data_IF_284911299035
#
_entry.id   IF_284911299035
#
_cell.length_a   1.000
_cell.length_b   1.000
_cell.length_c   1.000
_cell.angle_alpha   90.00
_cell.angle_beta   90.00
_cell.angle_gamma   90.00
#
_symmetry.space_group_name_H-M   'P 1'
#
loop_
_entity.id
_entity.type
_entity.pdbx_description
1 polymer ?
#
# COMPACT_ATOMS: atom_id res chain seq x y z
N UNK A 1 -22.25 7.89 -55.16
CA UNK A 1 -22.41 8.20 -53.99
C UNK A 1 -22.71 8.00 -53.02
N UNK A 2 -23.23 7.05 -53.15
CA UNK A 2 -23.47 6.11 -51.56
C UNK A 2 -22.39 5.51 -50.91
N UNK A 3 -21.08 4.77 -52.05
CA UNK A 3 -20.31 4.47 -51.72
C UNK A 3 -19.06 5.63 -50.62
N UNK A 4 -19.51 6.63 -50.95
CA UNK A 4 -18.72 8.01 -50.23
C UNK A 4 -18.97 7.93 -48.59
N UNK A 5 -20.64 7.95 -49.25
CA UNK A 5 -21.27 7.91 -47.84
C UNK A 5 -21.33 6.89 -46.65
N UNK A 6 -21.24 5.89 -47.13
CA UNK A 6 -20.56 4.11 -46.53
C UNK A 6 -19.73 4.19 -46.30
N UNK A 7 -18.29 4.69 -46.63
CA UNK A 7 -16.73 4.41 -46.15
C UNK A 7 -16.53 5.83 -45.28
N UNK A 8 -17.82 6.63 -44.97
CA UNK A 8 -17.21 8.05 -44.32
C UNK A 8 -17.84 7.25 -43.04
N UNK A 9 -19.12 6.32 -42.78
CA UNK A 9 -19.95 6.22 -41.92
C UNK A 9 -18.95 5.08 -40.86
N UNK A 10 -18.35 4.15 -42.28
CA UNK A 10 -17.18 2.73 -41.71
C UNK A 10 -15.97 3.85 -40.73
N UNK A 11 -15.48 4.66 -41.53
CA UNK A 11 -14.27 5.26 -40.70
C UNK A 11 -14.55 6.09 -39.09
N UNK A 12 -15.87 7.03 -39.22
CA UNK A 12 -16.03 7.20 -38.12
C UNK A 12 -16.64 6.32 -36.86
N UNK A 13 -17.17 5.20 -37.28
CA UNK A 13 -17.46 4.15 -36.49
C UNK A 13 -16.15 3.22 -35.92
N UNK A 14 -14.88 2.93 -36.37
CA UNK A 14 -13.92 2.60 -36.42
C UNK A 14 -13.48 3.99 -35.44
N UNK A 15 -12.78 5.03 -35.61
CA UNK A 15 -12.38 6.12 -34.43
C UNK A 15 -12.98 5.96 -33.61
N UNK A 16 -14.11 5.76 -33.42
CA UNK A 16 -15.03 5.83 -32.10
C UNK A 16 -14.51 4.85 -31.66
N UNK A 17 -14.30 3.42 -32.10
CA UNK A 17 -13.97 2.50 -31.37
C UNK A 17 -12.72 2.28 -30.72
N UNK A 18 -11.68 2.78 -31.46
CA UNK A 18 -10.37 3.05 -31.29
C UNK A 18 -10.31 3.62 -30.33
N UNK A 19 -11.23 4.86 -30.00
CA UNK A 19 -11.10 5.88 -28.75
C UNK A 19 -11.95 5.12 -27.70
N UNK A 20 -12.90 4.64 -27.71
CA UNK A 20 -13.35 3.71 -26.84
C UNK A 20 -12.79 2.73 -26.06
N UNK A 21 -11.59 1.70 -27.19
CA UNK A 21 -10.44 0.88 -26.56
C UNK A 21 -9.45 1.31 -26.26
N UNK A 22 -9.11 2.60 -26.98
CA UNK A 22 -8.11 3.63 -26.15
C UNK A 22 -8.22 3.88 -24.65
N UNK A 23 -9.14 4.75 -24.36
CA UNK A 23 -10.18 4.98 -23.13
C UNK A 23 -10.19 3.87 -22.03
N UNK A 24 -10.81 2.45 -22.48
CA UNK A 24 -10.83 1.64 -22.01
C UNK A 24 -9.34 1.31 -21.44
N UNK A 25 -8.59 1.12 -21.89
CA UNK A 25 -6.91 1.00 -21.87
C UNK A 25 -6.41 1.73 -20.81
N UNK A 26 -6.45 3.01 -21.28
CA UNK A 26 -6.04 4.73 -20.24
C UNK A 26 -6.75 4.47 -18.92
N UNK A 27 -7.63 3.95 -18.38
CA UNK A 27 -8.16 4.38 -17.23
C UNK A 27 -7.34 3.48 -16.19
N UNK A 28 -6.73 2.41 -16.39
CA UNK A 28 -5.83 2.07 -14.99
C UNK A 28 -4.73 2.53 -15.08
N UNK A 29 -4.88 3.86 -14.16
CA UNK A 29 -3.94 4.57 -13.53
C UNK A 29 -3.14 3.72 -12.65
N UNK A 30 -2.06 3.50 -13.19
CA UNK A 30 -1.10 2.14 -12.64
C UNK A 30 -0.97 2.79 -11.35
N UNK A 31 -1.52 2.70 -10.10
CA UNK A 31 -0.96 2.74 -9.36
C UNK A 31 0.42 3.01 -8.87
N UNK A 32 1.76 4.09 -8.76
CA UNK A 32 3.00 4.00 -8.05
C UNK A 32 3.18 4.15 -6.68
N UNK A 33 2.28 4.41 -6.02
CA UNK A 33 2.58 4.36 -4.90
C UNK A 33 3.56 3.41 -3.81
N UNK A 34 4.62 3.34 -3.65
CA UNK A 34 6.01 2.52 -2.90
C UNK A 34 5.15 1.85 -1.94
N UNK A 35 5.50 0.44 -1.32
CA UNK A 35 4.19 -0.21 -0.41
C UNK A 35 2.96 -0.57 -0.20
N UNK A 36 2.54 0.27 -1.52
CA UNK A 36 1.38 0.18 -1.71
C UNK A 36 0.63 -1.48 -2.56
N UNK A 37 -0.06 -2.39 -2.20
CA UNK A 37 -0.68 -3.10 -2.55
C UNK A 37 -1.39 -3.09 -4.12
N UNK A 38 -1.72 -1.98 -4.46
CA UNK A 38 -2.40 -1.54 -5.73
C UNK A 38 -1.12 -1.52 -6.81
N UNK A 39 0.30 -0.88 -5.99
CA UNK A 39 1.60 -0.60 -7.08
C UNK A 39 1.94 -2.21 -7.58
N UNK A 40 2.17 -2.36 -9.24
CA UNK A 40 2.62 -3.50 -9.95
C UNK A 40 3.91 -2.93 -10.11
N UNK A 41 4.51 -2.36 -9.61
CA UNK A 41 6.10 -1.73 -9.56
C UNK A 41 6.58 -2.55 -9.19
N UNK A 42 8.73 -2.03 -9.14
CA UNK A 42 9.32 -2.60 -8.39
C UNK A 42 9.13 -2.71 -6.50
N UNK A 43 8.82 -1.51 -6.32
CA UNK A 43 8.63 -0.75 -5.20
C UNK A 43 7.23 -0.62 -3.79
N UNK A 44 6.20 -1.51 -4.97
CA UNK A 44 5.08 -2.06 -4.71
C UNK A 44 5.18 -3.25 -3.65
N UNK A 45 4.08 -3.83 -3.28
CA UNK A 45 3.62 -5.09 -2.87
C UNK A 45 2.76 -5.70 -2.97
N UNK A 46 1.80 -5.45 -4.39
CA UNK A 46 0.87 -6.00 -5.07
C UNK A 46 0.75 -7.80 -5.43
N UNK A 47 2.18 -7.82 -5.30
CA UNK A 47 2.57 -9.16 -5.52
C UNK A 47 1.92 -10.27 -4.24
N UNK A 48 2.58 -10.06 -2.88
CA UNK A 48 2.77 -10.37 -1.52
C UNK A 48 1.24 -9.98 -1.09
N UNK A 49 0.03 -9.52 -1.63
CA UNK A 49 -0.97 -9.12 -1.14
C UNK A 49 -1.90 -10.07 -2.02
N UNK A 50 -1.46 -10.46 -3.51
CA UNK A 50 -2.46 -11.03 -4.44
C UNK A 50 -1.79 -12.53 -4.04
N UNK A 51 -0.85 -12.66 -3.55
CA UNK A 51 -0.30 -14.29 -3.00
C UNK A 51 -0.78 -14.30 -1.62
N UNK A 52 -1.27 -13.59 -0.53
CA UNK A 52 -2.12 -13.92 0.53
C UNK A 52 -3.83 -14.00 -0.17
N UNK A 53 -4.10 -13.46 -0.77
CA UNK A 53 -5.85 -13.12 -1.16
C UNK A 53 -6.04 -14.69 -1.89
N UNK A 54 -5.09 -14.90 -2.50
CA UNK A 54 -5.01 -16.35 -3.72
C UNK A 54 -5.02 -17.39 -2.50
N UNK A 55 -4.01 -17.38 -1.31
CA UNK A 55 -4.20 -18.62 -0.39
C UNK A 55 -5.40 -18.43 0.62
N UNK A 56 -6.18 -17.57 0.44
CA UNK A 56 -8.08 -17.75 0.98
C UNK A 56 -7.75 -16.70 2.06
N UNK A 57 -7.20 -15.84 2.66
CA UNK A 57 -7.06 -14.80 3.54
C UNK A 57 -7.70 -13.55 2.45
N UNK A 58 -8.83 -13.00 2.93
CA UNK A 58 -9.11 -11.68 2.51
C UNK A 58 -8.99 -10.63 2.50
N UNK A 59 -7.74 -9.82 1.77
CA UNK A 59 -7.40 -8.44 1.70
C UNK A 59 -8.05 -7.40 1.30
N UNK A 60 -8.29 -6.85 2.55
CA UNK A 60 -9.29 -5.11 2.00
C UNK A 60 -8.01 -4.48 2.15
N UNK A 61 -8.02 -3.63 0.93
CA UNK A 61 -6.86 -2.57 1.24
C UNK A 61 -7.78 -1.12 1.63
N UNK A 62 -7.09 -0.03 2.73
CA UNK A 62 -7.65 0.98 2.95
C UNK A 62 -6.87 1.81 2.75
N UNK A 63 -7.04 3.24 1.88
CA UNK A 63 -5.93 4.64 1.95
C UNK A 63 -6.36 5.80 2.41
N UNK A 64 -5.78 5.88 3.02
CA UNK A 64 -6.00 7.29 3.97
C UNK A 64 -6.80 6.97 4.87
N UNK A 65 -6.44 8.14 5.96
CA UNK A 65 -7.27 8.63 7.31
C UNK A 65 -8.68 8.17 7.39
N UNK A 66 -9.76 8.84 6.75
CA UNK A 66 -11.15 9.35 6.49
C UNK A 66 -11.12 8.00 5.99
N UNK A 67 -10.67 6.91 4.81
CA UNK A 67 -11.09 6.28 4.63
C UNK A 67 -11.55 4.82 5.55
N UNK A 68 -10.11 4.96 6.32
CA UNK A 68 -9.87 4.16 7.53
C UNK A 68 -11.05 4.49 8.69
N UNK A 69 -11.41 5.03 9.30
CA UNK A 69 -12.71 5.99 9.94
C UNK A 69 -13.44 5.05 9.51
N UNK A 70 -14.41 5.53 8.39
CA UNK A 70 -15.52 4.53 7.59
C UNK A 70 -15.72 3.49 7.88
N UNK A 71 -14.48 2.76 7.49
CA UNK A 71 -14.08 1.42 7.48
C UNK A 71 -14.85 0.59 8.44
N UNK A 72 -14.89 -0.71 8.62
CA UNK A 72 -15.55 -1.42 10.11
C UNK A 72 -14.62 -1.87 10.83
N UNK A 73 -14.83 -1.70 12.29
CA UNK A 73 -13.53 -1.40 13.31
C UNK A 73 -12.41 -3.30 13.27
N UNK A 74 -11.59 -2.92 13.09
CA UNK A 74 -11.08 -4.45 12.64
C UNK A 74 -11.15 -4.47 14.29
N UNK A 75 -11.08 -6.29 14.09
CA UNK A 75 -11.14 -6.97 15.74
C UNK A 75 -10.37 -8.48 15.66
N UNK A 76 -10.54 -9.03 16.77
CA UNK A 76 -9.30 -10.16 17.07
C UNK A 76 -9.31 -10.98 15.85
N UNK A 77 -10.12 -11.01 14.84
CA UNK A 77 -10.00 -12.09 13.85
C UNK A 77 -9.21 -10.84 13.06
N UNK A 78 -8.95 -10.15 12.59
CA UNK A 78 -8.24 -9.02 11.82
C UNK A 78 -6.98 -9.19 11.82
N UNK A 79 -5.22 -9.01 11.35
CA UNK A 79 -4.66 -8.83 10.87
C UNK A 79 -4.42 -7.05 10.21
N UNK A 80 -4.02 -6.12 10.72
CA UNK A 80 -3.92 -5.37 10.22
C UNK A 80 -2.19 -5.26 9.89
N UNK A 81 -2.02 -4.55 8.28
CA UNK A 81 -0.73 -4.25 7.45
C UNK A 81 -0.79 -2.66 7.66
N UNK A 82 0.54 -2.02 7.72
CA UNK A 82 -0.02 -0.77 7.95
C UNK A 82 1.74 -0.04 6.76
N UNK A 83 1.81 0.09 6.05
CA UNK A 83 2.77 0.88 4.77
C UNK A 83 3.41 2.12 5.28
N UNK A 84 4.66 1.87 5.68
CA UNK A 84 5.23 2.93 6.45
C UNK A 84 5.70 4.40 5.42
N UNK A 85 5.21 4.64 4.07
CA UNK A 85 6.50 5.16 3.24
C UNK A 85 5.73 6.91 3.22
N UNK A 86 4.55 6.99 4.02
CA UNK A 86 4.01 8.80 3.91
C UNK A 86 4.55 8.93 5.07
N UNK A 87 5.00 10.16 4.64
CA UNK A 87 5.53 11.16 5.99
C UNK A 87 4.17 11.53 6.66
N UNK A 88 3.86 10.95 7.71
CA UNK A 88 2.55 11.42 8.70
C UNK A 88 3.22 11.70 9.93
N UNK A 89 1.79 12.50 10.44
CA UNK A 89 2.05 13.61 11.45
C UNK A 89 2.07 12.10 13.03
N UNK A 90 2.42 12.92 14.09
CA UNK A 90 1.57 11.91 15.58
C UNK A 90 0.75 12.49 15.61
N UNK A 91 -0.06 12.92 15.75
CA UNK A 91 -1.38 13.00 15.66
C UNK A 91 -2.29 11.91 14.72
N UNK A 92 -1.80 12.02 13.74
CA UNK A 92 -2.33 10.86 12.70
C UNK A 92 -2.05 9.51 13.06
N UNK A 93 -0.67 9.57 13.43
CA UNK A 93 -0.18 7.98 14.04
C UNK A 93 -0.99 7.90 15.25
N UNK A 94 -1.46 8.44 15.99
CA UNK A 94 -2.07 8.46 17.33
C UNK A 94 -3.52 7.77 16.72
N UNK A 95 -4.36 8.44 15.90
CA UNK A 95 -5.69 8.33 15.28
C UNK A 95 -5.63 6.53 14.46
N UNK A 96 -4.40 6.56 13.66
CA UNK A 96 -4.03 5.18 13.27
C UNK A 96 -4.43 3.69 14.06
N UNK A 97 -3.62 4.60 15.29
CA UNK A 97 -3.22 3.46 16.81
C UNK A 97 -4.73 3.51 17.14
N UNK A 98 -5.62 4.54 17.45
CA UNK A 98 -6.75 4.10 18.11
C UNK A 98 -7.81 3.54 17.58
N UNK A 99 -7.77 3.65 16.07
CA UNK A 99 -9.03 2.98 15.22
C UNK A 99 -8.41 1.32 15.08
N UNK A 100 -7.13 0.91 15.54
CA UNK A 100 -6.49 -0.20 14.71
C UNK A 100 -6.43 -1.34 16.12
N UNK A 101 -6.34 -0.43 17.40
CA UNK A 101 -5.88 -1.36 18.48
C UNK A 101 -6.73 -2.61 19.17
N UNK A 102 -7.74 -2.74 18.50
CA UNK A 102 -8.31 -3.84 18.96
C UNK A 102 -8.57 -5.15 17.86
N UNK A 103 -7.35 -4.90 16.63
CA UNK A 103 -7.33 -6.49 15.88
C UNK A 103 -5.96 -7.23 16.21
N UNK A 104 -6.07 -8.35 15.70
CA UNK A 104 -5.39 -9.34 16.30
C UNK A 104 -3.99 -8.98 16.82
N UNK A 105 -3.41 -8.41 15.25
CA UNK A 105 -1.82 -8.16 15.32
C UNK A 105 -2.21 -6.53 14.51
N UNK A 106 -0.73 -6.05 14.87
CA UNK A 106 -0.47 -5.14 13.91
C UNK A 106 0.75 -5.45 13.32
N UNK A 107 1.47 -5.55 12.12
CA UNK A 107 2.18 -5.36 11.24
C UNK A 107 2.97 -4.01 10.38
N UNK A 108 3.76 -3.61 10.76
CA UNK A 108 4.46 -2.37 10.24
C UNK A 108 5.21 -2.89 9.17
N UNK A 109 4.98 -2.41 8.05
CA UNK A 109 6.30 -2.22 7.18
C UNK A 109 6.60 -0.97 6.80
N UNK A 110 8.02 -1.02 7.15
CA UNK A 110 9.15 -0.14 7.11
C UNK A 110 8.67 1.93 7.97
N UNK A 111 7.62 1.40 9.05
CA UNK A 111 7.17 2.34 9.64
C UNK A 111 8.07 3.58 9.61
N UNK A 112 7.25 5.02 9.93
CA UNK A 112 8.41 6.04 10.35
C UNK A 112 8.22 6.19 11.44
N UNK A 113 8.98 7.48 11.87
CA UNK A 113 9.25 7.33 13.60
C UNK A 113 7.63 7.50 14.81
N UNK A 114 7.04 8.63 14.03
CA UNK A 114 5.64 8.57 14.97
C UNK A 114 4.57 7.65 14.54
N UNK A 115 4.83 6.81 13.35
CA UNK A 115 3.58 5.27 13.11
C UNK A 115 4.79 4.48 14.59
N UNK A 116 5.93 4.52 14.33
CA UNK A 116 6.57 3.23 15.00
C UNK A 116 6.41 3.39 16.79
N UNK A 117 6.62 5.03 16.97
CA UNK A 117 6.39 5.66 18.64
C UNK A 117 5.05 5.25 19.06
N UNK A 118 3.72 5.80 18.17
CA UNK A 118 2.34 5.48 18.38
C UNK A 118 2.05 3.88 18.89
N UNK A 119 3.03 2.70 18.43
CA UNK A 119 2.48 1.18 18.82
C UNK A 119 3.39 0.90 19.66
N UNK A 120 4.56 1.39 19.70
CA UNK A 120 5.94 1.02 21.33
C UNK A 120 6.47 2.04 21.16
N UNK A 121 6.87 1.95 22.64
CA UNK A 121 7.90 2.71 23.29
C UNK A 121 9.39 2.12 23.35
N UNK A 122 9.16 0.66 22.78
CA UNK A 122 10.49 -0.90 23.39
C UNK A 122 11.18 -0.58 22.22
N UNK A 123 11.06 0.00 20.90
CA UNK A 123 11.93 -0.11 20.18
C UNK A 123 11.94 0.88 19.14
N UNK A 124 12.83 1.41 18.86
CA UNK A 124 13.99 2.62 17.89
C UNK A 124 13.92 2.16 16.31
N UNK A 125 13.75 2.58 15.97
CA UNK A 125 14.69 2.92 14.48
C UNK A 125 16.07 2.92 14.23
N UNK A 126 16.66 1.94 13.77
CA UNK A 126 18.31 1.85 13.86
C UNK A 126 18.69 2.41 12.51
N UNK A 127 19.27 3.24 12.06
CA UNK A 127 20.22 4.25 10.87
C UNK A 127 21.31 3.72 10.68
N UNK A 128 21.84 3.14 9.57
CA UNK A 128 22.99 2.78 9.46
C UNK A 128 23.34 1.87 8.07
N UNK A 129 23.85 2.08 7.46
CA UNK A 129 24.39 1.01 6.08
C UNK A 129 24.33 -0.59 6.72
N UNK A 130 23.51 -1.21 6.27
CA UNK A 130 23.82 -2.73 6.74
C UNK A 130 25.36 -3.71 5.92
N UNK A 131 25.88 -4.21 7.06
CA UNK A 131 27.07 -4.65 6.41
C UNK A 131 27.07 -6.13 5.95
N UNK A 132 25.28 -6.51 5.45
CA UNK A 132 25.53 -7.64 4.44
C UNK A 132 23.82 -7.34 3.66
N UNK A 133 24.40 -7.97 2.81
CA UNK A 133 23.02 -8.27 1.52
C UNK A 133 22.00 -8.73 1.93
N UNK A 134 22.10 -9.98 2.92
CA UNK A 134 21.25 -10.67 3.33
C UNK A 134 21.19 -11.46 4.97
N UNK A 135 20.10 -11.22 5.74
CA UNK A 135 20.38 -11.70 7.21
C UNK A 135 19.51 -12.50 7.21
N UNK A 136 20.05 -13.37 8.01
CA UNK A 136 19.50 -15.01 8.93
C UNK A 136 18.86 -14.42 10.18
N UNK A 137 18.20 -15.28 10.56
CA UNK A 137 16.62 -14.62 11.57
C UNK A 137 17.71 -14.48 12.47
N UNK A 138 18.46 -15.67 12.71
CA UNK A 138 18.95 -15.97 14.21
C UNK A 138 18.11 -15.95 15.63
N UNK A 139 16.69 -16.15 15.50
CA UNK A 139 15.66 -15.89 16.38
C UNK A 139 14.90 -17.11 16.18
N UNK A 140 13.55 -17.34 17.11
CA UNK A 140 12.48 -18.01 17.00
C UNK A 140 11.35 -17.18 17.09
N UNK A 141 10.72 -16.97 16.27
CA UNK A 141 9.19 -16.11 16.53
C UNK A 141 8.37 -17.07 15.96
N UNK A 142 6.91 -17.20 16.09
CA UNK A 142 6.00 -17.77 15.47
C UNK A 142 5.90 -17.17 14.03
N UNK A 143 6.16 -18.45 12.99
CA UNK A 143 5.94 -17.99 11.62
C UNK A 143 7.74 -17.77 11.02
N UNK A 144 8.51 -17.43 11.69
CA UNK A 144 10.00 -17.40 11.53
C UNK A 144 10.82 -18.77 11.89
N UNK A 145 11.60 -19.52 11.13
CA UNK A 145 12.63 -20.17 11.64
C UNK A 145 13.96 -19.59 12.13
N UNK A 146 14.56 -20.30 12.92
CA UNK A 146 16.12 -19.80 12.90
C UNK A 146 17.15 -19.59 11.63
N UNK A 147 16.85 -20.65 10.49
CA UNK A 147 17.34 -21.08 9.07
C UNK A 147 16.42 -20.09 8.14
N UNK A 148 15.47 -19.10 8.69
CA UNK A 148 15.20 -18.10 7.53
C UNK A 148 16.33 -17.00 7.21
N UNK A 149 16.16 -16.61 5.66
CA UNK A 149 16.94 -15.48 5.13
C UNK A 149 16.41 -15.00 4.26
N UNK A 150 16.49 -13.69 4.76
CA UNK A 150 15.50 -12.51 3.97
C UNK A 150 16.96 -11.43 3.14
N UNK A 151 16.33 -10.64 2.65
CA UNK A 151 17.11 -9.57 2.04
C UNK A 151 17.28 -8.58 2.88
N UNK A 152 18.36 -8.35 3.07
CA UNK A 152 18.58 -7.10 4.28
C UNK A 152 18.34 -5.99 4.21
N UNK A 153 17.66 -4.67 4.28
CA UNK A 153 17.55 -3.21 4.00
C UNK A 153 18.95 -2.51 4.06
N UNK A 154 19.49 -2.25 3.29
CA UNK A 154 20.81 -0.85 3.18
C UNK A 154 20.78 -0.14 4.06
N UNK A 155 19.71 0.72 4.70
CA UNK A 155 19.31 1.87 5.40
C UNK A 155 18.99 2.05 6.83
N UNK A 156 17.88 1.24 6.86
CA UNK A 156 17.04 1.24 7.33
C UNK A 156 16.98 -0.44 8.61
N UNK A 157 16.68 -0.25 10.08
CA UNK A 157 16.62 -1.05 10.36
C UNK A 157 15.75 -0.87 12.58
N UNK A 158 15.76 -2.01 13.11
CA UNK A 158 15.32 -1.93 14.19
C UNK A 158 16.17 -1.81 15.29
N UNK A 159 16.09 -1.43 16.55
CA UNK A 159 16.60 -1.78 17.47
C UNK A 159 15.49 -2.12 18.50
N UNK A 160 15.71 -3.40 19.34
CA UNK A 160 14.75 -3.31 20.81
C UNK A 160 15.11 -2.54 21.84
N UNK A 161 15.04 -1.91 22.94
CA UNK A 161 15.37 -0.90 24.29
C UNK A 161 15.62 -2.37 24.39
N UNK A 162 17.43 -1.52 25.66
CA UNK A 162 18.60 -1.85 26.44
C UNK A 162 17.51 -2.93 27.35
N UNK A 163 15.89 -2.73 27.38
CA UNK A 163 15.50 -3.94 28.70
C UNK A 163 15.30 -4.84 28.27
N UNK A 164 15.93 -6.15 29.03
CA UNK A 164 15.60 -7.18 28.06
C UNK A 164 14.39 -7.92 28.63
N UNK A 165 13.51 -7.21 29.98
CA UNK A 165 12.34 -7.78 30.82
C UNK A 165 11.15 -7.48 29.66
N UNK A 166 11.22 -6.47 28.46
CA UNK A 166 10.02 -6.36 27.53
C UNK A 166 9.70 -7.46 26.65
N UNK A 167 10.46 -8.41 26.75
CA UNK A 167 9.85 -9.97 25.88
C UNK A 167 10.05 -9.23 24.05
N UNK A 168 10.74 -7.81 23.91
CA UNK A 168 11.05 -7.82 21.75
C UNK A 168 11.96 -8.95 21.56
N UNK A 169 11.59 -9.73 20.57
CA UNK A 169 11.98 -10.38 19.55
C UNK A 169 12.99 -9.91 18.21
N UNK A 170 14.06 -9.80 18.43
CA UNK A 170 14.73 -8.96 17.56
C UNK A 170 15.14 -10.10 16.22
N UNK A 171 14.64 -10.08 14.97
CA UNK A 171 15.24 -11.13 13.94
C UNK A 171 15.77 -10.05 12.74
N UNK A 172 16.75 -11.00 11.75
CA UNK A 172 17.46 -10.78 10.75
C UNK A 172 18.47 -9.97 11.03
N UNK A 173 19.54 -9.99 11.83
CA UNK A 173 20.36 -9.21 11.92
C UNK A 173 20.91 -8.36 10.82
N UNK A 174 21.41 -7.07 10.49
CA UNK A 174 21.70 -6.26 9.49
C UNK A 174 23.38 -6.25 9.56
N UNK A 175 23.85 -6.97 11.04
CA UNK A 175 25.22 -6.56 11.25
C UNK A 175 25.63 -6.48 12.36
N UNK A 176 26.93 -6.23 12.72
CA UNK A 176 27.15 -5.58 14.31
C UNK A 176 26.46 -4.21 14.54
N UNK A 177 25.61 -3.68 15.37
CA UNK A 177 25.46 -2.40 16.27
C UNK A 177 24.60 -1.53 14.90
N UNK A 178 24.11 -2.61 14.24
CA UNK A 178 23.22 -1.91 12.77
C UNK A 178 21.76 -2.48 12.51
N UNK A 179 21.42 -2.68 13.77
CA UNK A 179 20.03 -2.94 14.28
C UNK A 179 19.48 -4.21 13.38
N UNK A 180 18.37 -4.92 12.91
CA UNK A 180 17.54 -6.01 12.99
C UNK A 180 16.51 -5.33 11.41
N UNK A 181 16.46 -6.63 10.62
CA UNK A 181 14.89 -6.08 9.89
C UNK A 181 13.54 -6.74 10.31
N UNK A 182 13.83 -7.03 11.36
CA UNK A 182 12.58 -7.26 11.74
C UNK A 182 12.65 -8.05 13.48
N UNK A 183 11.24 -6.78 14.17
CA UNK A 183 11.14 -6.66 15.91
C UNK A 183 9.84 -7.70 15.92
N UNK A 184 9.44 -8.12 16.93
CA UNK A 184 8.21 -7.84 17.39
C UNK A 184 7.86 -7.84 18.74
N UNK A 185 7.06 -6.92 18.86
CA UNK A 185 6.70 -6.54 20.39
C UNK A 185 5.59 -7.42 21.00
N UNK A 186 5.22 -8.03 22.13
CA UNK A 186 3.79 -8.66 22.66
C UNK A 186 3.31 -7.81 22.85
N UNK A 187 1.86 -8.42 23.15
CA UNK A 187 0.88 -7.13 23.41
C UNK A 187 0.92 -6.39 24.78
N UNK A 188 0.36 -5.31 25.30
CA UNK A 188 0.61 -5.09 26.01
C UNK A 188 -1.29 -4.44 26.69
N UNK A 189 -1.23 -4.47 27.95
CA UNK A 189 -2.49 -3.65 28.75
C UNK A 189 -3.35 -2.57 27.86
N UNK A 190 -3.33 -2.68 26.47
CA UNK A 190 -3.67 -1.50 26.06
C UNK A 190 -4.10 -1.55 24.24
N UNK A 191 -2.90 -2.99 23.86
CA UNK A 191 -2.71 -2.80 22.65
C UNK A 191 -2.55 -4.04 21.46
N UNK A 192 -2.49 -4.25 20.65
CA UNK A 192 -2.20 -5.54 19.90
C UNK A 192 -0.81 -5.91 19.76
N UNK A 193 -0.65 -7.03 20.02
CA UNK A 193 0.58 -7.70 19.05
C UNK A 193 1.11 -6.72 18.12
N UNK A 194 2.28 -6.32 18.22
CA UNK A 194 3.18 -5.43 16.99
C UNK A 194 4.23 -6.19 16.49
N UNK A 195 4.25 -6.27 14.87
CA UNK A 195 5.39 -6.26 14.32
C UNK A 195 6.20 -5.70 13.27
N UNK A 196 7.26 -5.36 13.69
CA UNK A 196 7.47 -4.30 12.49
C UNK A 196 8.46 -4.96 11.66
N UNK A 197 8.73 -4.74 10.42
CA UNK A 197 9.87 -4.87 9.46
C UNK A 197 10.25 -3.97 8.51
N UNK A 198 11.33 -4.34 8.15
CA UNK A 198 12.25 -3.39 6.77
C UNK A 198 11.50 -3.81 5.50
N UNK A 199 11.15 -2.72 4.65
CA UNK A 199 10.37 -2.91 2.99
C UNK A 199 11.22 -4.04 1.95
N UNK A 200 12.36 -4.02 2.59
CA UNK A 200 13.04 -5.09 0.68
C UNK A 200 12.30 -6.52 1.20
N UNK A 201 11.71 -7.16 2.16
CA UNK A 201 11.67 -8.51 2.06
C UNK A 201 10.17 -8.70 1.39
N UNK A 202 9.05 -7.89 1.66
CA UNK A 202 7.99 -7.38 0.87
C UNK A 202 7.99 -6.52 -0.57
N UNK A 203 8.81 -5.99 -0.65
CA UNK A 203 8.54 -5.78 -2.46
C UNK A 203 8.51 -6.73 -3.34
N UNK A 204 8.14 -6.22 -4.49
CA UNK A 204 7.53 -7.29 -5.44
C UNK A 204 8.94 -7.42 -6.13
N UNK A 205 10.12 -6.64 -6.09
CA UNK A 205 11.50 -6.83 -6.68
C UNK A 205 12.17 -7.87 -5.54
N UNK A 206 11.67 -8.56 -4.75
CA UNK A 206 12.71 -9.10 -3.87
C UNK A 206 11.99 -10.15 -3.37
N UNK A 207 10.45 -10.16 -3.18
CA UNK A 207 9.49 -11.48 -2.78
C UNK A 207 9.99 -12.69 -3.38
N UNK A 208 10.68 -13.05 -4.34
CA UNK A 208 10.68 -14.59 -5.01
C UNK A 208 12.45 -14.77 -3.97
N UNK A 209 13.10 -13.56 -3.69
CA UNK A 209 15.02 -14.13 -3.19
C UNK A 209 14.43 -14.54 -1.73
N UNK A 210 15.52 -15.93 -1.61
CA UNK A 210 15.84 -16.67 -0.14
C UNK A 210 14.04 -16.62 0.27
N UNK A 211 13.81 -16.08 1.39
CA UNK A 211 12.73 -17.03 2.09
C UNK A 211 11.74 -15.62 2.53
N UNK A 212 12.24 -14.50 1.52
CA UNK A 212 11.15 -13.55 1.76
C UNK A 212 9.64 -13.50 1.77
N UNK A 213 9.32 -14.33 0.87
CA UNK A 213 8.20 -14.32 0.42
C UNK A 213 7.35 -15.33 1.62
N UNK A 214 7.56 -16.00 2.25
CA UNK A 214 7.45 -16.83 3.18
C UNK A 214 7.55 -16.52 4.76
N UNK A 215 8.58 -15.59 4.94
CA UNK A 215 8.65 -15.30 6.05
C UNK A 215 7.25 -13.81 6.29
N UNK A 216 7.12 -12.99 4.99
CA UNK A 216 6.31 -12.16 5.23
C UNK A 216 4.87 -12.44 4.73
N UNK A 217 4.80 -13.70 4.55
CA UNK A 217 3.22 -14.15 4.58
C UNK A 217 3.27 -14.82 5.91
N UNK A 218 3.74 -15.99 6.26
CA UNK A 218 3.68 -16.42 7.51
C UNK A 218 3.55 -15.05 9.14
N UNK A 219 4.12 -14.15 8.02
CA UNK A 219 4.06 -12.71 9.48
C UNK A 219 2.64 -12.18 8.94
N UNK A 220 2.24 -12.06 8.01
CA UNK A 220 0.71 -11.03 8.12
C UNK A 220 -0.02 -11.63 7.70
N UNK A 221 -0.48 -13.14 7.49
CA UNK A 221 -1.67 -14.10 7.06
C UNK A 221 -1.72 -14.96 8.05
N UNK A 222 -2.04 -14.90 9.47
CA UNK A 222 -1.97 -14.92 11.00
C UNK A 222 -3.35 -15.48 11.03
N UNK A 223 -4.23 -14.49 9.94
CA UNK A 223 -6.10 -14.57 10.46
C UNK A 223 -6.77 -14.76 9.15
N UNK A 224 -7.62 -15.09 8.84
CA UNK A 224 -8.19 -14.94 7.29
C UNK A 224 -9.00 -13.46 6.43
N UNK A 225 -8.54 -12.39 7.46
CA UNK A 225 -8.62 -11.30 7.37
C UNK A 225 -7.39 -10.14 7.34
N UNK A 226 -7.26 -9.53 6.22
CA UNK A 226 -5.96 -9.02 6.57
C UNK A 226 -6.37 -7.55 6.16
N UNK A 227 -6.46 -6.79 6.42
CA UNK A 227 -6.77 -5.01 6.21
C UNK A 227 -5.40 -3.98 6.01
N UNK A 228 -5.33 -4.03 5.05
CA UNK A 228 -4.21 -3.39 4.41
C UNK A 228 -4.19 -1.57 4.63
N UNK A 229 -3.74 -1.09 5.51
CA UNK A 229 -3.58 0.09 5.23
C UNK A 229 -2.96 1.29 4.67
N UNK A 230 -3.23 1.51 3.65
CA UNK A 230 -1.67 2.80 3.38
C UNK A 230 -1.88 4.29 3.65
N UNK A 231 -1.27 4.65 4.69
CA UNK A 231 -0.96 5.94 4.97
C UNK A 231 -1.43 6.99 3.67
N UNK A 232 -1.62 8.24 3.70
CA UNK A 232 -1.59 9.17 2.30
C UNK A 232 -0.79 10.38 2.79
N UNK A 233 -0.02 11.03 2.24
CA UNK A 233 0.17 12.90 2.56
C UNK A 233 -0.57 13.32 3.30
N UNK A 234 -1.91 13.51 2.25
CA UNK A 234 -3.15 14.63 3.23
C UNK A 234 -3.85 13.87 4.18
N UNK A 235 -3.42 12.87 4.57
CA UNK A 235 -4.10 12.66 6.24
C UNK A 235 -3.86 13.21 6.82
N UNK A 236 -4.93 14.00 7.99
CA UNK A 236 -5.21 14.95 8.87
C UNK A 236 -5.99 14.52 9.72
N UNK A 237 -6.04 14.81 11.15
CA UNK A 237 -7.29 15.06 11.81
C UNK A 237 -7.88 16.21 11.94
N UNK A 238 -8.59 16.01 11.02
CA UNK A 238 -9.30 17.22 11.12
C UNK A 238 -9.94 17.69 12.17
N UNK A 239 -9.69 18.74 12.71
CA UNK A 239 -10.80 19.17 14.35
C UNK A 239 -12.05 19.21 13.79
N UNK A 240 -13.17 18.81 14.34
CA UNK A 240 -14.69 18.22 13.57
C UNK A 240 -15.50 19.54 13.60
N UNK A 241 -14.50 20.68 13.72
CA UNK A 241 -15.54 22.49 13.19
C UNK A 241 -14.91 22.53 12.26
N UNK A 242 -14.48 22.13 11.31
CA UNK A 242 -14.11 22.77 9.83
C UNK A 242 -15.23 22.22 8.79
N UNK A 243 -15.93 23.26 8.90
CA UNK A 243 -16.81 23.43 7.46
C UNK A 243 -16.12 23.51 6.56
N UNK A 244 -15.51 22.88 5.70
CA UNK A 244 -15.56 23.57 4.19
C UNK A 244 -15.12 22.49 3.16
N UNK A 245 -16.22 22.12 2.29
CA UNK A 245 -15.66 21.70 1.08
C UNK A 245 -15.16 20.56 0.39
N UNK A 246 -16.01 19.37 0.30
CA UNK A 246 -16.27 18.83 -0.44
C UNK A 246 -15.38 18.64 -1.81
N UNK A 247 -14.25 18.25 -1.45
CA UNK A 247 -13.14 18.47 -2.92
C UNK A 247 -13.35 17.37 -3.81
N UNK A 248 -13.94 17.77 -5.01
CA UNK A 248 -14.51 17.37 -6.15
C UNK A 248 -12.85 16.69 -6.46
N UNK A 249 -12.31 15.70 -6.72
CA UNK A 249 -11.46 15.13 -7.37
C UNK A 249 -11.23 15.84 -8.58
N UNK A 250 -10.28 16.77 -8.73
CA UNK A 250 -10.07 16.59 -10.39
C UNK A 250 -9.72 16.31 -11.47
N UNK A 251 -10.93 15.99 -11.98
CA UNK A 251 -10.96 15.43 -13.25
C UNK A 251 -9.96 15.94 -14.29
N UNK A 252 -8.82 15.62 -14.43
CA UNK A 252 -7.59 15.79 -15.33
C UNK A 252 -8.14 16.08 -17.10
N UNK A 253 -9.31 15.61 -17.07
CA UNK A 253 -10.03 16.12 -18.39
C UNK A 253 -11.00 17.47 -17.98
N UNK A 254 -10.97 18.58 -19.09
CA UNK A 254 -11.32 19.56 -18.72
C UNK A 254 -12.63 19.16 -19.30
N UNK A 255 -13.59 19.72 -18.50
CA UNK A 255 -14.63 19.62 -18.54
C UNK A 255 -15.14 19.98 -19.88
N UNK A 256 -14.96 20.91 -20.93
CA UNK A 256 -15.00 20.90 -21.95
C UNK A 256 -14.61 19.63 -23.07
N UNK A 257 -13.95 18.37 -23.18
CA UNK A 257 -13.96 17.57 -23.89
C UNK A 257 -15.16 16.72 -24.44
N UNK A 258 -15.46 16.89 -23.81
CA UNK A 258 -17.37 16.40 -23.79
C UNK A 258 -18.14 17.52 -25.51
N UNK A 259 -18.03 18.63 -24.60
CA UNK A 259 -18.29 19.82 -25.68
C UNK A 259 -17.65 19.42 -27.26
N UNK A 260 -16.15 19.21 -26.85
CA UNK A 260 -15.36 19.92 -28.20
C UNK A 260 -15.79 18.65 -28.80
N UNK A 261 -15.73 17.23 -28.18
CA UNK A 261 -16.46 16.23 -29.19
C UNK A 261 -17.44 16.09 -30.10
N UNK A 262 -18.87 16.41 -29.13
CA UNK A 262 -20.14 16.92 -29.90
C UNK A 262 -19.99 17.96 -30.50
N UNK A 263 -19.17 18.82 -30.91
CA UNK A 263 -19.28 20.10 -31.59
C UNK A 263 -17.91 19.18 -33.21
N UNK A 264 -16.78 18.74 -32.82
CA UNK A 264 -16.27 18.00 -33.93
C UNK A 264 -17.50 16.67 -34.61
N UNK A 265 -17.98 16.61 -34.23
CA UNK A 265 -19.40 15.10 -34.54
C UNK A 265 -20.39 16.21 -35.64
N UNK A 266 -21.06 16.74 -34.98
CA UNK A 266 -21.98 17.72 -36.01
C UNK A 266 -20.75 18.61 -37.00
N UNK A 267 -19.62 18.92 -36.96
CA UNK A 267 -18.43 19.67 -37.87
C UNK A 267 -18.74 18.77 -39.08
N UNK A 268 -18.80 17.57 -38.76
CA UNK A 268 -18.23 16.45 -39.78
C UNK A 268 -19.45 15.86 -40.18
N UNK A 269 -20.55 16.03 -39.84
CA UNK A 269 -22.28 15.57 -40.36
C UNK A 269 -22.03 16.83 -41.29
N UNK A 270 -22.53 17.94 -41.15
CA UNK A 270 -22.08 19.40 -42.01
C UNK A 270 -21.57 19.09 -43.19
N UNK A 271 -19.96 18.44 -42.87
CA UNK A 271 -19.23 18.74 -44.32
C UNK A 271 -19.86 17.33 -44.98
N UNK A 272 -20.68 16.30 -44.47
CA UNK A 272 -20.83 14.96 -44.91
C UNK A 272 -22.02 15.53 -45.78
N UNK A 273 -23.22 16.04 -45.40
CA UNK A 273 -23.97 16.86 -45.98
C UNK A 273 -23.67 17.86 -46.85
N UNK A 274 -22.75 18.61 -46.90
CA UNK A 274 -22.31 19.62 -47.86
C UNK A 274 -21.73 19.36 -49.55
N UNK A 275 -20.97 17.90 -48.91
CA UNK A 275 -20.41 17.35 -50.18
C UNK A 275 -20.96 16.10 -50.40
N UNK A 276 -22.47 15.67 -49.92
CA UNK A 276 -23.67 14.83 -50.55
C UNK A 276 -24.34 15.99 -51.77
N UNK A 277 -24.60 17.05 -51.79
CA UNK A 277 -24.45 17.74 -53.02
C UNK A 277 -24.19 17.98 -54.27
#
# INVERSE_FOLDING_TARGET
MWWVVGGVVVAVVLVLAVLALVSAAGNRSSNTTPLDPGNRGSDGTSALASIIDDHGVNVSVVRGLDSLRTTSTPGADTTVVISGQAVISTDVAEAIYDRVRSAHRVVLIDPSYPLLAAFTSQVSTSYGESLLSVSKADCTLEGISPSDVVTSDPGNGFAGGLDTTTGVTQCFSRGQNNGVNMVSVPADLGGPPVVAMTAPMTLNQNLARYDNSGVAIRTIATTDHVLWYVPQRDDKVSDQNSNSDQHNSQSVFPRAVGPLFLLAFFAVLALILWRGR
#
